data_IF_518910307984
#
_entry.id   IF_518910307984
#
_cell.length_a   1.000
_cell.length_b   1.000
_cell.length_c   1.000
_cell.angle_alpha   90.00
_cell.angle_beta   90.00
_cell.angle_gamma   90.00
#
_symmetry.space_group_name_H-M   'P 1'
#
loop_
_entity.id
_entity.type
_entity.pdbx_description
1 polymer ?
#
# COMPACT_ATOMS: atom_id res chain seq x y z
N UNK A 1 17.68 -4.56 -51.86
CA UNK A 1 17.73 -3.68 -53.00
C UNK A 1 16.56 -2.85 -52.73
N UNK A 2 16.21 -1.96 -52.71
CA UNK A 2 15.51 -1.01 -53.26
C UNK A 2 14.45 -0.84 -53.94
N UNK A 3 13.06 -0.37 -53.53
CA UNK A 3 12.01 0.88 -53.81
C UNK A 3 11.25 0.94 -54.87
N UNK A 4 9.96 1.37 -55.12
CA UNK A 4 9.56 2.21 -54.25
C UNK A 4 7.93 2.00 -54.51
N UNK A 5 7.22 2.49 -53.63
CA UNK A 5 6.01 3.23 -53.77
C UNK A 5 4.98 2.96 -55.19
N UNK A 6 3.66 2.76 -54.66
CA UNK A 6 2.21 3.67 -54.96
C UNK A 6 1.42 3.65 -53.85
N UNK A 7 1.00 4.61 -53.48
CA UNK A 7 0.16 5.37 -52.79
C UNK A 7 -1.06 4.72 -53.22
N UNK A 8 -2.49 4.72 -52.30
CA UNK A 8 -4.03 5.25 -53.06
C UNK A 8 -5.01 5.21 -51.25
N UNK A 9 -5.71 6.22 -51.30
CA UNK A 9 -5.83 7.41 -49.77
C UNK A 9 -7.49 6.78 -50.81
N UNK A 10 -8.15 6.63 -49.42
CA UNK A 10 -9.40 6.89 -48.89
C UNK A 10 -9.66 7.34 -47.84
N UNK A 11 -10.29 8.58 -47.79
CA UNK A 11 -10.59 9.58 -47.36
C UNK A 11 -12.42 9.66 -46.62
N UNK A 12 -12.38 9.35 -45.19
CA UNK A 12 -14.08 9.78 -45.10
C UNK A 12 -14.09 9.79 -43.74
N UNK A 13 -13.77 11.14 -43.37
CA UNK A 13 -14.99 12.02 -42.65
C UNK A 13 -15.97 11.73 -41.64
N UNK A 14 -15.65 12.63 -41.15
CA UNK A 14 -16.67 13.13 -40.01
C UNK A 14 -16.27 13.87 -39.15
N UNK A 15 -16.57 15.38 -39.55
CA UNK A 15 -16.54 16.88 -38.85
C UNK A 15 -17.96 16.93 -37.99
N UNK A 16 -17.85 17.59 -36.54
CA UNK A 16 -18.55 18.31 -36.01
C UNK A 16 -19.31 17.44 -35.29
N UNK A 17 -19.29 18.19 -33.43
CA UNK A 17 -19.50 19.19 -33.19
C UNK A 17 -18.83 19.70 -31.83
N UNK A 18 -17.90 20.75 -31.89
CA UNK A 18 -17.51 21.93 -30.98
C UNK A 18 -18.78 22.10 -29.83
N UNK A 19 -18.83 22.28 -28.57
CA UNK A 19 -19.51 22.94 -28.08
C UNK A 19 -19.13 22.65 -26.62
N UNK A 20 -18.72 23.21 -25.85
CA UNK A 20 -18.52 22.65 -24.37
C UNK A 20 -17.22 23.06 -23.68
N UNK A 21 -16.52 24.37 -23.97
CA UNK A 21 -15.37 24.26 -23.34
C UNK A 21 -15.56 24.64 -21.60
N UNK A 22 -15.81 23.64 -20.75
CA UNK A 22 -15.97 24.32 -19.61
C UNK A 22 -14.69 24.80 -19.23
N UNK A 23 -14.05 25.43 -19.06
CA UNK A 23 -12.78 26.07 -18.29
C UNK A 23 -13.23 26.23 -17.04
N UNK A 24 -13.17 25.09 -16.49
CA UNK A 24 -12.82 25.05 -14.69
C UNK A 24 -11.59 25.38 -14.57
N UNK A 25 -11.10 26.81 -14.27
CA UNK A 25 -10.58 27.77 -13.51
C UNK A 25 -10.96 27.24 -12.12
N UNK A 26 -10.39 26.35 -11.32
CA UNK A 26 -10.29 25.80 -10.51
C UNK A 26 -8.71 26.26 -10.04
N UNK A 27 -8.94 26.74 -9.05
CA UNK A 27 -7.73 27.07 -8.48
C UNK A 27 -6.85 25.60 -8.02
N UNK A 28 -5.76 25.18 -7.97
CA UNK A 28 -5.38 24.40 -7.60
C UNK A 28 -5.69 24.01 -5.78
N UNK A 29 -5.86 24.75 -5.22
CA UNK A 29 -6.43 25.67 -4.22
C UNK A 29 -7.42 24.88 -3.58
N UNK A 30 -8.19 25.31 -4.40
CA UNK A 30 -9.67 24.73 -3.98
C UNK A 30 -9.75 22.88 -3.46
N UNK A 31 -9.69 22.37 -4.57
CA UNK A 31 -9.47 20.81 -4.55
C UNK A 31 -8.39 20.32 -3.71
N UNK A 32 -7.70 21.08 -3.01
CA UNK A 32 -6.73 20.54 -1.84
C UNK A 32 -7.12 21.04 -0.62
N UNK A 33 -7.84 22.04 -0.58
CA UNK A 33 -8.48 22.20 0.73
C UNK A 33 -9.50 21.88 1.43
N UNK A 34 -9.86 21.03 0.28
CA UNK A 34 -11.08 20.09 0.14
C UNK A 34 -10.89 18.32 1.06
N UNK A 35 -9.39 17.99 1.23
CA UNK A 35 -9.32 16.74 1.66
C UNK A 35 -9.20 16.65 2.78
N UNK A 36 -9.15 17.72 3.69
CA UNK A 36 -9.21 17.29 5.21
C UNK A 36 -10.39 17.33 5.87
N UNK A 37 -11.35 17.78 4.52
CA UNK A 37 -12.79 17.26 4.49
C UNK A 37 -13.31 16.06 4.87
N UNK A 38 -12.37 15.58 3.49
CA UNK A 38 -12.93 14.40 3.18
C UNK A 38 -13.28 13.29 3.63
N UNK A 39 -12.82 13.15 5.11
CA UNK A 39 -12.47 12.17 5.88
C UNK A 39 -13.93 12.32 6.73
N UNK A 40 -14.31 13.37 7.48
CA UNK A 40 -15.32 13.84 7.80
C UNK A 40 -16.57 13.57 6.80
N UNK A 41 -16.60 14.41 5.60
CA UNK A 41 -17.64 13.73 4.83
C UNK A 41 -17.94 12.66 4.34
N UNK A 42 -16.81 11.44 4.49
CA UNK A 42 -17.11 9.89 4.15
C UNK A 42 -17.58 9.50 5.74
N UNK A 43 -17.40 10.30 6.81
CA UNK A 43 -18.31 9.91 7.79
C UNK A 43 -19.77 10.09 7.71
N UNK A 44 -19.48 11.32 7.16
CA UNK A 44 -21.28 12.04 6.99
C UNK A 44 -21.95 11.15 6.33
N UNK A 45 -21.37 10.96 5.06
CA UNK A 45 -21.88 9.58 4.24
C UNK A 45 -22.47 8.55 4.87
N UNK A 46 -21.68 7.65 5.64
CA UNK A 46 -22.50 6.51 6.67
C UNK A 46 -23.34 6.74 7.54
N UNK A 47 -23.23 8.01 8.00
CA UNK A 47 -24.08 8.74 9.10
C UNK A 47 -25.40 8.85 7.99
N UNK A 48 -25.71 9.13 7.27
CA UNK A 48 -26.44 9.09 6.37
C UNK A 48 -27.23 7.61 6.25
N UNK A 49 -25.97 6.28 5.74
CA UNK A 49 -27.01 5.71 5.71
C UNK A 49 -27.35 4.52 6.96
N UNK A 50 -26.36 4.69 7.90
CA UNK A 50 -26.82 4.34 9.06
C UNK A 50 -26.65 5.44 9.86
N UNK A 51 -27.75 5.92 10.95
CA UNK A 51 -27.82 7.59 11.76
C UNK A 51 -26.42 6.96 13.04
N UNK A 52 -26.89 5.59 13.74
CA UNK A 52 -25.97 5.33 14.57
C UNK A 52 -24.45 4.87 14.48
N UNK A 53 -23.97 5.01 13.16
CA UNK A 53 -22.83 4.72 12.69
C UNK A 53 -21.58 5.09 13.60
N UNK A 54 -21.97 6.02 13.83
CA UNK A 54 -20.38 6.63 15.39
C UNK A 54 -20.48 5.74 16.54
N UNK A 55 -21.82 5.33 16.76
CA UNK A 55 -21.78 4.57 18.43
C UNK A 55 -21.80 3.34 17.85
N UNK A 56 -22.05 2.54 17.11
CA UNK A 56 -21.75 1.42 16.53
C UNK A 56 -20.62 1.35 16.22
N UNK A 57 -19.70 2.46 15.22
CA UNK A 57 -18.05 1.81 14.82
C UNK A 57 -17.77 2.40 16.29
N UNK A 58 -17.76 3.31 17.33
CA UNK A 58 -17.14 3.04 18.67
C UNK A 58 -16.61 2.06 19.49
N UNK A 59 -18.29 1.55 19.64
CA UNK A 59 -18.66 -0.19 20.28
C UNK A 59 -17.85 -0.86 19.53
N UNK A 60 -17.23 -1.15 18.39
CA UNK A 60 -16.49 -2.45 17.59
C UNK A 60 -15.42 -2.00 17.76
N UNK A 61 -15.02 -0.46 17.57
CA UNK A 61 -13.56 -0.32 17.75
C UNK A 61 -12.87 -0.59 18.85
N UNK A 62 -13.62 0.10 20.09
CA UNK A 62 -13.32 -1.17 21.56
C UNK A 62 -12.67 -2.24 21.38
N UNK A 63 -14.04 -2.79 21.11
CA UNK A 63 -13.69 -4.58 21.01
C UNK A 63 -12.48 -4.99 20.00
N UNK A 64 -12.38 -4.51 18.98
CA UNK A 64 -11.06 -4.82 17.82
C UNK A 64 -10.07 -4.56 18.85
N UNK A 65 -9.62 -2.96 19.17
CA UNK A 65 -8.13 -3.15 19.88
C UNK A 65 -8.28 -3.58 20.88
N UNK A 66 -9.26 -4.33 21.81
CA UNK A 66 -8.96 -5.26 23.10
C UNK A 66 -8.35 -6.42 22.61
N UNK A 67 -8.65 -6.48 21.11
CA UNK A 67 -8.19 -8.30 20.50
C UNK A 67 -7.20 -7.84 19.53
N UNK A 68 -6.69 -7.31 19.47
CA UNK A 68 -5.01 -6.48 18.84
C UNK A 68 -4.15 -6.88 19.60
N UNK A 69 -4.28 -6.42 21.23
CA UNK A 69 -3.83 -6.09 22.16
C UNK A 69 -3.55 -7.57 22.87
N UNK A 70 -4.84 -8.13 22.57
CA UNK A 70 -4.50 -9.40 23.03
C UNK A 70 -3.93 -10.67 22.18
N UNK A 71 -3.50 -10.21 20.66
CA UNK A 71 -2.36 -10.61 19.09
C UNK A 71 -1.41 -10.43 20.00
N UNK A 72 -1.13 -9.15 20.12
CA UNK A 72 0.02 -8.58 20.29
C UNK A 72 0.83 -8.94 21.44
N UNK A 73 0.53 -9.60 22.72
CA UNK A 73 0.57 -10.03 24.04
C UNK A 73 1.17 -11.32 23.56
N UNK A 74 0.71 -12.38 22.89
CA UNK A 74 0.53 -13.15 22.38
C UNK A 74 2.17 -13.46 21.53
N UNK A 75 2.11 -12.53 20.65
CA UNK A 75 3.34 -12.82 19.71
C UNK A 75 4.21 -12.29 20.08
N UNK A 76 4.36 -11.08 21.27
CA UNK A 76 5.89 -11.09 22.10
C UNK A 76 6.01 -12.33 22.90
N UNK A 77 5.16 -13.11 23.55
CA UNK A 77 5.08 -14.41 24.41
C UNK A 77 5.96 -15.21 23.20
N UNK A 78 5.91 -15.24 21.71
CA UNK A 78 6.68 -16.54 20.83
C UNK A 78 5.43 -16.56 19.51
N UNK A 79 4.15 -17.10 19.97
CA UNK A 79 2.98 -17.48 19.29
C UNK A 79 2.67 -16.42 18.06
N UNK A 80 2.74 -17.24 16.82
CA UNK A 80 2.79 -16.22 15.81
C UNK A 80 1.45 -15.96 15.22
N UNK A 81 0.48 -16.45 15.83
CA UNK A 81 -1.11 -16.38 16.06
C UNK A 81 -1.90 -16.12 14.20
N UNK A 82 -0.93 -16.98 13.12
CA UNK A 82 -1.12 -16.00 11.92
C UNK A 82 -2.71 -15.94 11.44
N UNK A 83 -3.88 -16.69 12.04
CA UNK A 83 -5.17 -16.88 11.16
C UNK A 83 -5.87 -15.81 12.30
N UNK A 84 -5.57 -15.68 13.70
CA UNK A 84 -5.68 -14.47 13.99
C UNK A 84 -5.37 -13.09 13.58
N UNK A 85 -4.25 -12.97 13.13
CA UNK A 85 -4.08 -11.79 12.63
C UNK A 85 -4.63 -11.38 11.24
N UNK A 86 -4.74 -12.32 9.96
CA UNK A 86 -5.95 -12.53 9.50
C UNK A 86 -7.05 -12.21 9.59
N UNK A 87 -7.94 -12.26 10.32
CA UNK A 87 -8.86 -12.33 10.82
C UNK A 87 -9.48 -10.92 11.53
N UNK A 88 -8.37 -10.54 11.97
CA UNK A 88 -7.94 -9.27 12.50
C UNK A 88 -8.19 -8.42 11.38
N UNK A 89 -7.02 -8.35 10.36
CA UNK A 89 -6.87 -7.47 9.30
C UNK A 89 -8.33 -7.44 8.62
N UNK A 90 -9.03 -8.36 8.67
CA UNK A 90 -10.39 -8.25 7.90
C UNK A 90 -11.52 -7.54 8.61
N UNK A 91 -11.32 -7.64 10.07
CA UNK A 91 -12.45 -6.69 10.90
C UNK A 91 -11.46 -5.22 10.84
N UNK A 92 -10.40 -5.22 10.95
CA UNK A 92 -9.97 -4.07 10.64
C UNK A 92 -11.11 -3.36 9.40
N UNK A 93 -11.01 -4.01 8.22
CA UNK A 93 -11.03 -3.59 6.98
C UNK A 93 -12.63 -3.43 7.18
N UNK A 94 -13.78 -4.36 7.79
CA UNK A 94 -15.16 -4.39 7.86
C UNK A 94 -14.79 -3.24 8.81
N UNK A 95 -14.58 -2.61 9.50
CA UNK A 95 -15.04 -1.85 10.59
C UNK A 95 -14.83 -0.28 9.68
N UNK A 96 -13.30 -0.32 9.04
CA UNK A 96 -12.95 0.96 8.36
C UNK A 96 -13.54 1.60 7.18
N UNK A 97 -14.46 0.58 6.51
CA UNK A 97 -14.80 0.74 5.23
C UNK A 97 -15.93 0.46 5.14
N UNK A 98 -17.01 -0.34 5.99
CA UNK A 98 -18.33 -0.83 5.77
C UNK A 98 -18.88 -0.30 7.06
N UNK A 99 -20.50 -0.34 6.68
CA UNK A 99 -21.14 -0.35 7.58
C UNK A 99 -22.18 -1.72 7.97
N UNK A 100 -20.86 -2.81 7.53
CA UNK A 100 -22.15 -4.51 7.79
C UNK A 100 -21.58 -4.62 9.03
N UNK A 101 -22.16 -4.38 10.18
CA UNK A 101 -21.87 -4.54 11.59
C UNK A 101 -22.54 -5.99 11.36
N UNK A 102 -23.03 -6.81 10.94
CA UNK A 102 -23.22 -8.09 11.23
C UNK A 102 -21.87 -9.60 10.60
N UNK A 103 -21.47 -8.81 9.76
CA UNK A 103 -20.45 -9.76 9.57
C UNK A 103 -19.11 -9.09 10.31
N UNK A 104 -18.72 -8.11 10.68
CA UNK A 104 -18.28 -7.67 11.84
C UNK A 104 -18.02 -8.18 12.86
N UNK A 105 -18.87 -8.43 13.85
CA UNK A 105 -19.50 -8.83 14.45
C UNK A 105 -18.88 -10.51 14.68
N UNK A 106 -19.62 -10.92 13.62
CA UNK A 106 -19.56 -12.61 13.57
C UNK A 106 -17.66 -12.53 13.32
N UNK A 107 -16.84 -12.08 12.89
CA UNK A 107 -15.40 -11.64 12.75
C UNK A 107 -15.19 -11.73 14.28
N UNK A 108 -15.20 -10.36 14.26
CA UNK A 108 -14.74 -10.29 15.89
C UNK A 108 -14.83 -11.97 17.01
N UNK A 109 -16.00 -12.36 16.96
CA UNK A 109 -16.36 -13.63 17.46
C UNK A 109 -15.69 -14.68 17.04
N UNK A 110 -14.82 -14.68 15.92
CA UNK A 110 -14.46 -15.62 15.41
C UNK A 110 -12.70 -15.61 15.98
N UNK A 111 -12.14 -14.42 16.18
CA UNK A 111 -10.97 -14.02 16.41
C UNK A 111 -11.01 -14.46 17.83
N UNK A 112 -11.62 -14.27 18.77
CA UNK A 112 -11.77 -14.64 19.92
C UNK A 112 -11.72 -16.33 20.36
N UNK A 113 -12.49 -16.71 18.94
CA UNK A 113 -12.25 -18.48 19.66
C UNK A 113 -10.69 -18.88 18.60
N UNK A 114 -10.36 -17.84 17.53
CA UNK A 114 -8.77 -18.00 17.01
C UNK A 114 -7.84 -18.26 17.84
N UNK A 115 -8.16 -16.83 18.92
CA UNK A 115 -6.63 -16.23 20.23
C UNK A 115 -6.78 -17.85 21.24
N UNK A 116 -8.03 -18.63 21.27
CA UNK A 116 -7.76 -19.82 21.91
C UNK A 116 -6.38 -21.19 21.46
N UNK A 117 -6.60 -21.30 20.19
CA UNK A 117 -5.86 -21.92 19.64
C UNK A 117 -4.78 -21.01 19.54
N UNK A 118 -3.38 -21.70 19.87
CA UNK A 118 -2.08 -21.48 19.22
C UNK A 118 -1.18 -22.29 18.47
N UNK A 119 -1.83 -23.26 17.99
CA UNK A 119 -1.24 -24.04 16.67
C UNK A 119 -2.09 -23.45 15.48
N UNK A 120 -1.65 -22.06 14.73
CA UNK A 120 -2.17 -21.70 13.49
C UNK A 120 -1.46 -21.77 12.41
N UNK A 121 -0.73 -22.73 12.47
CA UNK A 121 0.70 -23.02 11.34
C UNK A 121 -0.21 -23.31 9.83
N UNK A 122 -1.12 -23.99 9.95
CA UNK A 122 -2.17 -24.26 8.87
C UNK A 122 -2.41 -23.04 8.08
N UNK A 123 -2.50 -21.40 8.53
CA UNK A 123 -3.00 -20.24 8.07
C UNK A 123 -1.80 -19.58 6.74
N UNK A 124 -0.74 -20.43 7.29
CA UNK A 124 0.73 -19.79 6.27
C UNK A 124 0.61 -21.04 5.32
N UNK A 125 -0.21 -21.57 4.79
CA UNK A 125 -0.25 -22.82 3.62
C UNK A 125 -0.66 -22.35 2.70
N UNK A 126 -0.23 -22.69 1.63
CA UNK A 126 -1.42 -22.28 0.41
C UNK A 126 -2.38 -23.40 0.30
N UNK A 127 -3.34 -23.02 -0.18
CA UNK A 127 -4.76 -24.01 -0.47
C UNK A 127 -4.77 -24.99 -1.57
N UNK A 128 -4.85 -26.00 -1.22
CA UNK A 128 -4.81 -27.06 -1.83
C UNK A 128 -6.42 -27.06 -3.43
N UNK A 129 -7.39 -26.71 -2.48
CA UNK A 129 -8.50 -26.23 -3.17
C UNK A 129 -8.72 -25.07 -4.50
N UNK A 130 -7.69 -23.96 -4.13
CA UNK A 130 -7.62 -22.38 -5.38
C UNK A 130 -6.17 -22.01 -4.94
N UNK A 131 -5.30 -22.55 -4.34
CA UNK A 131 -3.74 -21.79 -4.77
C UNK A 131 -3.55 -21.19 -3.80
N UNK A 132 -4.61 -19.97 -3.43
CA UNK A 132 -4.67 -18.66 -2.61
C UNK A 132 -4.02 -19.15 -1.00
N UNK A 133 -2.99 -18.24 -0.55
CA UNK A 133 -2.95 -17.35 0.61
C UNK A 133 -3.39 -17.07 1.66
N UNK A 134 -3.34 -17.69 2.81
CA UNK A 134 -4.59 -16.28 3.34
C UNK A 134 -5.85 -17.50 3.64
N UNK A 135 -5.80 -18.09 4.19
CA UNK A 135 -6.93 -19.24 4.57
C UNK A 135 -7.68 -18.56 5.41
N UNK A 136 -8.04 -17.80 6.33
CA UNK A 136 -8.20 -17.59 6.94
C UNK A 136 -9.30 -16.02 6.57
N UNK A 137 -8.82 -15.35 5.74
CA UNK A 137 -9.44 -14.54 5.06
C UNK A 137 -10.69 -14.82 4.42
N UNK A 138 -12.02 -14.61 4.37
CA UNK A 138 -13.11 -14.39 3.47
C UNK A 138 -12.96 -13.58 2.60
N UNK A 139 -12.63 -12.62 2.39
CA UNK A 139 -12.72 -11.51 1.38
C UNK A 139 -11.56 -11.95 0.32
N UNK A 140 -11.85 -12.47 -0.62
CA UNK A 140 -11.19 -13.04 -2.00
C UNK A 140 -9.95 -11.60 -1.98
N UNK A 141 -9.98 -10.46 -2.27
CA UNK A 141 -9.63 -9.35 -2.53
C UNK A 141 -8.20 -9.27 -1.60
N UNK A 142 -8.25 -9.52 -0.20
CA UNK A 142 -7.34 -9.75 1.02
C UNK A 142 -6.58 -10.99 0.66
N UNK A 143 -7.36 -12.08 0.64
CA UNK A 143 -6.15 -13.21 0.07
C UNK A 143 -5.25 -13.03 -1.52
N UNK A 144 -5.76 -12.31 -2.42
CA UNK A 144 -5.11 -11.70 -3.54
C UNK A 144 -3.62 -11.16 -2.78
N UNK A 145 -3.98 -10.40 -2.17
CA UNK A 145 -2.67 -9.50 -1.37
C UNK A 145 -1.93 -10.72 -0.71
N UNK A 146 -2.36 -11.42 0.17
CA UNK A 146 -2.10 -12.46 1.26
C UNK A 146 -0.70 -13.31 0.22
N UNK A 147 -1.65 -13.98 -0.94
CA UNK A 147 -1.15 -14.33 -1.99
C UNK A 147 0.01 -13.56 -3.10
N UNK A 148 0.28 -12.74 -3.45
CA UNK A 148 1.18 -11.75 -3.97
C UNK A 148 2.38 -11.74 -3.01
N UNK A 149 2.19 -11.55 -1.78
CA UNK A 149 3.07 -11.62 -0.58
C UNK A 149 3.96 -12.85 -0.43
N UNK A 150 3.39 -14.04 -0.01
CA UNK A 150 3.63 -15.33 -0.76
C UNK A 150 4.11 -15.77 -1.58
N UNK A 151 4.41 -15.45 -3.22
CA UNK A 151 4.63 -15.68 -4.15
C UNK A 151 5.92 -14.97 -4.18
N UNK A 152 6.11 -13.57 -3.63
CA UNK A 152 7.03 -12.57 -3.68
C UNK A 152 8.12 -13.42 -2.35
N UNK A 153 8.19 -13.97 -1.45
CA UNK A 153 8.85 -14.81 -0.88
C UNK A 153 9.40 -15.66 -0.93
N UNK A 154 8.29 -16.90 -1.88
CA UNK A 154 8.90 -17.84 -2.40
C UNK A 154 10.02 -17.80 -4.06
N UNK A 155 9.78 -16.34 -4.53
CA UNK A 155 10.47 -16.16 -5.31
C UNK A 155 11.77 -15.59 -4.82
N UNK A 156 11.92 -15.20 -4.09
CA UNK A 156 13.28 -14.45 -3.43
C UNK A 156 13.55 -15.70 -3.05
N UNK A 157 13.21 -16.68 -2.70
CA UNK A 157 13.99 -18.09 -2.13
C UNK A 157 14.58 -19.41 -3.05
N UNK A 158 13.80 -18.76 -4.49
CA UNK A 158 13.87 -19.80 -5.69
C UNK A 158 13.06 -21.12 -5.47
N UNK A 159 11.96 -21.08 -4.46
CA UNK A 159 11.17 -21.93 -4.16
C UNK A 159 9.68 -22.11 -5.01
N UNK A 160 9.37 -22.64 -6.20
CA UNK A 160 7.81 -22.91 -6.24
C UNK A 160 6.49 -22.98 -5.48
N UNK A 161 5.29 -22.13 -5.61
CA UNK A 161 4.20 -22.52 -5.17
C UNK A 161 3.83 -24.15 -5.55
N UNK A 162 3.19 -24.72 -3.99
CA UNK A 162 3.23 -26.07 -4.17
C UNK A 162 2.09 -26.55 -4.94
N UNK A 163 0.75 -25.82 -5.11
CA UNK A 163 -0.46 -25.98 -5.60
C UNK A 163 -0.88 -24.69 -6.75
N UNK A 164 -1.77 -24.94 -7.90
CA UNK A 164 -1.81 -23.95 -9.08
C UNK A 164 -2.89 -22.43 -8.50
N UNK A 165 -2.65 -21.72 -8.92
CA UNK A 165 -3.82 -20.38 -8.41
C UNK A 165 -5.02 -20.84 -9.17
N UNK A 166 -5.85 -20.72 -8.38
CA UNK A 166 -7.11 -20.73 -9.79
C UNK A 166 -7.72 -19.49 -9.44
N UNK A 167 -7.55 -17.96 -10.11
CA UNK A 167 -8.10 -16.40 -9.70
C UNK A 167 -9.38 -16.57 -10.24
N UNK A 168 -10.33 -15.46 -9.48
CA UNK A 168 -11.56 -15.52 -9.61
C UNK A 168 -11.92 -14.53 -11.31
N UNK A 169 -10.61 -13.83 -11.31
CA UNK A 169 -10.87 -12.98 -12.34
C UNK A 169 -10.00 -13.65 -13.70
N UNK A 170 -10.08 -13.82 -14.81
CA UNK A 170 -9.30 -14.97 -15.50
C UNK A 170 -8.80 -14.00 -16.70
N UNK A 171 -9.85 -13.13 -17.27
CA UNK A 171 -9.96 -12.20 -18.76
C UNK A 171 -9.27 -10.18 -17.98
N UNK A 172 -9.04 -9.73 -19.27
CA UNK A 172 -8.74 -8.53 -19.16
C UNK A 172 -10.07 -7.56 -18.29
N UNK A 173 -11.21 -8.38 -19.22
CA UNK A 173 -12.26 -7.69 -19.40
C UNK A 173 -13.29 -7.72 -18.07
N UNK A 174 -12.69 -8.82 -17.55
CA UNK A 174 -13.33 -9.00 -16.31
C UNK A 174 -12.76 -8.14 -14.91
N UNK A 175 -11.52 -8.03 -15.28
CA UNK A 175 -10.70 -7.13 -14.41
C UNK A 175 -10.74 -5.58 -14.48
N UNK A 176 -11.05 -4.92 -15.43
CA UNK A 176 -11.60 -3.82 -16.07
C UNK A 176 -12.75 -3.40 -15.53
N UNK A 177 -13.82 -4.47 -15.39
CA UNK A 177 -15.65 -4.42 -15.01
C UNK A 177 -15.46 -4.09 -13.46
N UNK A 178 -14.30 -5.27 -12.97
CA UNK A 178 -14.30 -4.86 -11.45
C UNK A 178 -13.90 -4.01 -10.84
N UNK A 179 -12.78 -3.42 -11.46
CA UNK A 179 -11.87 -1.98 -10.70
C UNK A 179 -12.77 -0.87 -11.13
N UNK A 180 -13.74 -1.19 -12.30
CA UNK A 180 -14.62 0.20 -12.39
C UNK A 180 -15.89 0.22 -11.27
N UNK A 181 -15.98 -0.95 -11.28
CA UNK A 181 -17.19 -1.32 -10.41
C UNK A 181 -16.77 -0.69 -8.80
N UNK A 182 -15.39 -0.77 -8.64
CA UNK A 182 -14.72 -0.13 -7.13
C UNK A 182 -14.49 1.04 -6.91
N UNK A 183 -14.44 1.68 -8.48
CA UNK A 183 -13.78 2.73 -8.37
C UNK A 183 -14.33 4.17 -7.75
N UNK A 184 -15.80 4.09 -7.59
CA UNK A 184 -17.09 4.67 -7.28
C UNK A 184 -17.89 4.16 -6.08
N UNK A 185 -17.60 5.01 -4.69
CA UNK A 185 -18.33 4.61 -3.77
C UNK A 185 -19.57 5.25 -3.37
N UNK A 186 -20.70 4.91 -3.27
CA UNK A 186 -21.84 5.56 -3.03
C UNK A 186 -22.40 4.96 -1.35
N UNK A 187 -21.08 5.82 -0.64
CA UNK A 187 -21.53 4.80 0.79
C UNK A 187 -23.50 5.66 1.31
N UNK A 188 -23.84 6.73 1.27
CA UNK A 188 -25.09 6.74 1.52
C UNK A 188 -25.89 5.80 1.42
N UNK A 189 -25.95 5.10 0.02
CA UNK A 189 -27.05 4.15 -0.38
C UNK A 189 -26.51 3.07 -0.10
N UNK A 190 -25.16 2.60 0.14
CA UNK A 190 -24.76 1.19 -0.04
C UNK A 190 -24.11 0.98 1.98
N UNK A 191 -23.50 1.62 2.03
CA UNK A 191 -23.01 1.64 3.44
C UNK A 191 -21.24 1.01 3.40
N UNK A 192 -20.85 1.08 2.21
CA UNK A 192 -19.81 0.38 1.77
C UNK A 192 -18.67 1.54 1.12
N UNK A 193 -17.58 1.89 1.75
CA UNK A 193 -16.29 2.60 0.67
C UNK A 193 -15.29 1.41 0.10
N UNK A 194 -15.85 1.66 -1.23
CA UNK A 194 -14.84 0.50 -1.97
C UNK A 194 -13.41 0.46 -1.88
N UNK A 195 -12.82 2.02 -1.20
CA UNK A 195 -11.62 2.38 -1.36
C UNK A 195 -10.54 0.93 -0.50
N UNK A 196 -11.19 0.08 0.25
CA UNK A 196 -10.08 -0.60 0.64
C UNK A 196 -9.76 -1.70 0.15
N UNK A 197 -11.48 -2.18 -0.71
CA UNK A 197 -10.98 -3.29 -1.78
C UNK A 197 -10.03 -3.15 -3.08
N UNK A 198 -10.99 -1.63 -3.74
CA UNK A 198 -10.21 -0.82 -4.88
C UNK A 198 -8.16 -1.07 -4.52
N UNK A 199 -7.92 -0.52 -3.38
CA UNK A 199 -6.71 -0.40 -3.41
C UNK A 199 -5.69 -1.44 -3.57
N UNK A 200 -6.40 -2.72 -2.75
CA UNK A 200 -6.15 -3.83 -2.58
C UNK A 200 -5.64 -4.96 -3.67
N UNK A 201 -6.93 -4.77 -4.87
CA UNK A 201 -7.04 -5.43 -6.03
C UNK A 201 -5.41 -4.52 -6.92
N UNK A 202 -6.06 -3.20 -6.79
CA UNK A 202 -5.04 -2.39 -7.84
C UNK A 202 -3.62 -2.21 -7.38
N UNK A 203 -3.70 -2.78 -6.25
CA UNK A 203 -1.74 -3.14 -5.46
C UNK A 203 -1.46 -4.17 -6.43
N UNK A 204 -2.37 -5.17 -5.89
CA UNK A 204 -1.79 -6.54 -6.09
C UNK A 204 -1.60 -7.03 -7.68
N UNK A 205 -2.54 -6.37 -8.57
CA UNK A 205 -2.24 -6.68 -9.84
C UNK A 205 -1.47 -5.80 -10.19
N UNK A 206 -1.09 -4.69 -9.96
CA UNK A 206 0.33 -3.72 -10.39
C UNK A 206 1.66 -4.62 -9.93
N UNK A 207 1.81 -5.22 -8.42
CA UNK A 207 2.95 -5.77 -8.43
C UNK A 207 2.85 -7.37 -8.80
N UNK A 208 2.05 -7.77 -9.67
CA UNK A 208 1.93 -8.84 -10.78
C UNK A 208 2.52 -8.63 -12.39
N UNK A 209 2.08 -6.97 -12.47
CA UNK A 209 2.03 -6.86 -13.39
C UNK A 209 3.51 -6.04 -13.85
N UNK A 210 3.73 -5.55 -13.23
CA UNK A 210 5.41 -5.13 -13.44
C UNK A 210 6.73 -5.49 -12.80
N UNK A 211 6.42 -6.93 -12.04
CA UNK A 211 7.39 -7.64 -11.28
C UNK A 211 7.59 -8.91 -12.51
N UNK A 212 8.42 -9.03 -13.12
CA UNK A 212 8.78 -10.15 -14.20
C UNK A 212 8.82 -11.51 -13.64
N UNK A 213 9.70 -12.03 -12.42
CA UNK A 213 10.12 -12.95 -11.98
C UNK A 213 9.08 -13.97 -10.83
N UNK A 214 7.72 -12.80 -10.85
CA UNK A 214 6.31 -13.16 -10.43
C UNK A 214 5.74 -13.51 -11.24
N UNK A 215 5.59 -13.15 -12.69
CA UNK A 215 5.15 -13.62 -14.20
C UNK A 215 5.47 -14.56 -14.40
N UNK A 216 6.82 -15.20 -14.53
CA UNK A 216 7.36 -16.56 -15.14
C UNK A 216 6.67 -17.58 -14.10
N UNK A 217 6.60 -16.81 -12.70
CA UNK A 217 6.01 -17.98 -11.72
C UNK A 217 5.12 -18.25 -11.76
N UNK A 218 3.94 -17.22 -12.11
CA UNK A 218 2.72 -17.64 -12.21
C UNK A 218 2.23 -18.18 -13.60
N UNK A 219 3.11 -17.92 -14.57
CA UNK A 219 2.86 -18.89 -16.12
C UNK A 219 2.88 -20.23 -16.08
N UNK A 220 4.18 -20.98 -15.25
CA UNK A 220 3.91 -21.80 -14.49
C UNK A 220 3.49 -22.43 -13.86
N UNK A 221 2.94 -21.96 -13.16
CA UNK A 221 1.93 -22.54 -11.81
C UNK A 221 0.72 -22.04 -11.81
N UNK A 222 -0.24 -21.60 -12.82
CA UNK A 222 -1.16 -21.16 -13.44
C UNK A 222 -1.43 -22.42 -13.47
N UNK A 223 -3.28 -22.65 -13.26
CA UNK A 223 -4.01 -23.76 -14.27
C UNK A 223 -4.10 -23.97 -15.48
N UNK A 224 -2.71 -24.72 -16.40
CA UNK A 224 -2.83 -24.75 -18.01
C UNK A 224 -4.12 -25.45 -18.23
N UNK A 225 -4.94 -26.08 -17.91
CA UNK A 225 -6.39 -26.44 -18.12
C UNK A 225 -7.30 -25.28 -18.55
N UNK A 226 -6.91 -23.98 -17.74
CA UNK A 226 -7.55 -22.56 -17.82
C UNK A 226 -6.67 -21.61 -18.36
N UNK A 227 -7.13 -21.33 -19.61
CA UNK A 227 -6.89 -19.88 -20.08
C UNK A 227 -6.52 -18.56 -19.19
N UNK A 228 -6.21 -18.21 -18.59
CA UNK A 228 -5.46 -17.14 -17.77
C UNK A 228 -4.65 -16.52 -18.73
N UNK A 229 -4.90 -15.23 -19.03
CA UNK A 229 -4.58 -14.36 -20.76
C UNK A 229 -3.58 -13.32 -19.51
N UNK A 230 -2.56 -13.78 -18.95
CA UNK A 230 -2.15 -12.26 -18.51
C UNK A 230 -1.59 -11.61 -18.36
N UNK A 231 -1.23 -11.41 -19.76
CA UNK A 231 -0.82 -10.54 -20.76
C UNK A 231 -2.14 -9.26 -21.17
N UNK A 232 -3.16 -10.23 -21.35
CA UNK A 232 -4.71 -9.14 -21.41
C UNK A 232 -4.89 -8.63 -20.08
N UNK A 233 -4.80 -9.45 -18.94
CA UNK A 233 -4.92 -8.97 -17.36
C UNK A 233 -3.98 -7.69 -17.44
N UNK A 234 -2.80 -7.96 -17.63
CA UNK A 234 -2.14 -6.19 -17.55
C UNK A 234 -2.31 -5.90 -18.01
N UNK A 235 -2.22 -5.51 -19.50
CA UNK A 235 -2.69 -4.64 -20.36
C UNK A 235 -4.25 -3.58 -19.86
N UNK A 236 -5.32 -4.57 -19.09
CA UNK A 236 -6.55 -4.21 -18.57
C UNK A 236 -5.71 -3.09 -17.54
N UNK A 237 -5.35 -4.03 -16.94
CA UNK A 237 -4.93 -3.06 -15.32
C UNK A 237 -4.24 -2.21 -15.40
N UNK A 238 -3.34 -2.08 -16.71
CA UNK A 238 -3.05 -0.76 -16.66
C UNK A 238 -3.59 0.53 -17.96
N UNK A 239 -4.43 -0.44 -18.21
CA UNK A 239 -5.50 0.75 -19.25
C UNK A 239 -6.53 1.32 -17.92
N UNK A 240 -6.84 0.80 -16.49
CA UNK A 240 -7.24 0.77 -15.67
C UNK A 240 -6.74 2.07 -15.18
N UNK A 241 -5.54 2.02 -14.32
CA UNK A 241 -4.31 2.81 -13.71
C UNK A 241 -4.42 3.70 -14.45
N UNK A 242 -3.75 4.00 -15.93
CA UNK A 242 -3.74 5.44 -16.51
C UNK A 242 -5.03 6.40 -16.51
N UNK A 243 -6.16 5.24 -16.76
CA UNK A 243 -7.84 6.11 -16.85
C UNK A 243 -8.12 6.47 -15.73
N UNK A 244 -7.89 5.93 -14.76
CA UNK A 244 -8.05 6.25 -12.81
C UNK A 244 -7.40 7.65 -12.40
N UNK A 245 -6.01 7.76 -13.23
CA UNK A 245 -5.09 8.73 -12.57
C UNK A 245 -5.77 10.37 -12.75
N UNK A 246 -6.10 10.91 -11.95
CA UNK A 246 -6.68 12.28 -11.76
C UNK A 246 -5.74 13.80 -12.79
N UNK A 247 -6.09 13.76 -13.69
CA UNK A 247 -5.07 14.59 -14.20
C UNK A 247 -5.18 16.26 -13.46
N UNK A 248 -5.80 16.59 -12.96
CA UNK A 248 -5.14 18.09 -11.71
C UNK A 248 -4.53 17.79 -10.85
N UNK A 249 -4.95 16.91 -10.03
CA UNK A 249 -3.66 16.82 -8.95
C UNK A 249 -2.51 15.79 -9.31
N UNK A 250 -2.87 14.82 -10.23
CA UNK A 250 -1.52 13.64 -10.78
C UNK A 250 -2.10 12.60 -9.74
N UNK A 251 -2.74 12.09 -9.19
CA UNK A 251 -2.98 11.33 -7.93
C UNK A 251 -3.78 10.35 -8.69
N UNK A 252 -3.91 8.96 -7.59
CA UNK A 252 -5.03 8.14 -8.02
C UNK A 252 -5.80 8.00 -6.36
N UNK A 253 -6.96 7.33 -6.82
CA UNK A 253 -7.87 7.51 -5.19
C UNK A 253 -9.49 7.08 -5.77
N UNK A 254 -10.06 6.89 -4.57
CA UNK A 254 -11.57 6.09 -4.69
C UNK A 254 -12.26 7.37 -5.04
N UNK A 255 -13.59 7.13 -5.92
CA UNK A 255 -14.13 8.65 -5.69
C UNK A 255 -15.47 8.43 -5.17
N UNK A 256 -16.00 9.23 -5.11
CA UNK A 256 -17.34 9.24 -3.76
C UNK A 256 -18.38 10.24 -4.72
N UNK A 257 -19.48 9.48 -4.53
CA UNK A 257 -20.89 10.39 -4.74
C UNK A 257 -21.01 10.85 -3.68
N UNK A 258 -21.19 11.87 -3.72
CA UNK A 258 -21.43 13.36 -2.69
C UNK A 258 -22.53 14.38 -2.95
N UNK A 259 -23.58 14.46 -2.03
CA UNK A 259 -24.33 15.51 -2.77
C UNK A 259 -24.88 14.99 -3.78
N UNK A 260 -24.66 13.76 -5.11
CA UNK A 260 -25.10 13.53 -6.07
C UNK A 260 -24.24 13.97 -6.99
N UNK A 261 -23.09 13.85 -6.73
CA UNK A 261 -22.19 14.57 -7.44
C UNK A 261 -20.82 13.34 -6.97
N UNK A 262 -19.82 13.29 -8.43
CA UNK A 262 -18.81 12.65 -8.38
C UNK A 262 -17.53 13.59 -7.70
N UNK A 263 -17.08 12.47 -6.88
CA UNK A 263 -16.00 13.67 -6.05
C UNK A 263 -14.34 12.52 -6.03
N UNK A 264 -13.49 13.43 -6.15
CA UNK A 264 -12.16 12.24 -6.72
C UNK A 264 -11.22 12.58 -5.39
N UNK A 265 -10.25 11.55 -4.40
CA UNK A 265 -9.92 12.00 -3.62
C UNK A 265 -8.18 12.06 -4.24
N UNK A 266 -6.94 12.80 -3.65
CA UNK A 266 -5.72 12.65 -3.55
C UNK A 266 -5.46 11.54 -2.60
N UNK A 267 -5.22 10.44 -3.10
CA UNK A 267 -4.84 9.36 -2.16
C UNK A 267 -3.39 9.03 -2.05
N UNK A 268 -2.49 9.11 -0.76
CA UNK A 268 -1.49 9.05 -1.06
C UNK A 268 -0.84 7.44 -0.86
N UNK A 269 -0.92 6.55 -0.32
CA UNK A 269 -1.22 5.19 -0.48
C UNK A 269 -1.17 4.38 -2.01
N UNK A 270 -2.25 5.32 -2.36
CA UNK A 270 -2.50 4.24 -3.83
C UNK A 270 -1.78 4.97 -5.05
N UNK A 271 -1.73 6.07 -4.79
CA UNK A 271 0.11 6.98 -5.84
C UNK A 271 1.03 6.51 -5.53
N UNK A 272 1.17 6.10 -3.81
CA UNK A 272 2.92 5.74 -4.15
C UNK A 272 2.94 4.14 -4.65
N UNK A 273 1.50 3.29 -4.22
CA UNK A 273 2.00 1.96 -5.33
C UNK A 273 1.76 1.66 -6.33
N UNK A 274 1.33 2.80 -7.46
CA UNK A 274 1.35 3.05 -8.63
C UNK A 274 2.28 3.48 -8.76
N UNK A 275 3.35 4.28 -8.34
CA UNK A 275 4.41 5.31 -8.67
C UNK A 275 5.88 4.16 -8.51
N UNK A 276 5.77 3.46 -7.34
CA UNK A 276 6.00 2.96 -7.14
C UNK A 276 6.78 1.56 -7.75
N UNK A 277 5.40 0.58 -8.23
CA UNK A 277 5.33 -0.25 -8.82
C UNK A 277 5.98 -0.08 -10.34
N UNK A 278 5.62 0.87 -10.79
CA UNK A 278 5.45 1.42 -12.44
C UNK A 278 7.06 2.07 -12.19
N UNK A 279 8.08 2.15 -11.20
CA UNK A 279 8.99 2.55 -11.37
C UNK A 279 9.14 3.76 -11.42
N UNK A 280 8.12 4.93 -11.27
CA UNK A 280 7.80 6.18 -11.85
C UNK A 280 7.54 6.10 -13.33
N UNK A 281 7.24 4.96 -13.92
CA UNK A 281 6.88 5.31 -15.21
C UNK A 281 5.23 5.73 -14.90
N UNK A 282 5.01 6.95 -14.94
CA UNK A 282 3.83 7.69 -14.75
C UNK A 282 3.60 8.89 -15.78
N UNK A 283 1.95 9.52 -16.05
CA UNK A 283 2.13 10.74 -16.28
C UNK A 283 1.61 12.12 -15.41
N UNK A 284 1.91 13.06 -15.68
CA UNK A 284 1.39 14.23 -14.94
C UNK A 284 2.08 14.15 -13.12
N UNK A 285 3.67 14.41 -13.38
CA UNK A 285 4.65 14.61 -12.57
C UNK A 285 4.36 15.36 -11.64
N UNK A 286 4.60 16.86 -12.48
CA UNK A 286 4.71 18.27 -11.97
C UNK A 286 3.37 18.60 -11.06
N UNK A 287 2.11 17.38 -11.30
CA UNK A 287 0.68 17.88 -10.36
C UNK A 287 0.90 16.63 -9.51
N UNK A 288 1.87 15.50 -9.72
CA UNK A 288 2.19 14.50 -8.44
C UNK A 288 2.81 14.92 -7.25
N UNK A 289 4.22 15.80 -7.76
CA UNK A 289 4.56 16.58 -6.64
C UNK A 289 4.27 18.01 -6.12
N UNK A 290 3.52 18.72 -6.85
CA UNK A 290 2.83 19.74 -5.81
C UNK A 290 1.42 19.22 -5.31
N UNK A 291 0.67 18.78 -5.53
CA UNK A 291 -0.35 17.51 -4.52
C UNK A 291 0.66 17.27 -2.86
N UNK A 292 1.98 16.41 -3.57
CA UNK A 292 2.56 15.62 -2.58
C UNK A 292 2.95 16.32 -1.54
N UNK A 293 3.45 17.45 -1.87
CA UNK A 293 3.64 18.55 -1.09
C UNK A 293 2.53 19.45 -0.35
N UNK A 294 1.21 19.73 -0.99
CA UNK A 294 0.56 20.38 -0.61
C UNK A 294 -0.22 19.71 0.36
N UNK A 295 -0.32 18.04 0.29
CA UNK A 295 -1.12 17.58 1.48
C UNK A 295 0.00 17.13 2.47
N UNK A 296 0.96 17.79 2.93
CA UNK A 296 1.72 17.16 4.23
C UNK A 296 1.13 17.44 5.55
N UNK A 297 0.25 18.28 5.82
CA UNK A 297 -0.69 18.43 7.08
C UNK A 297 -1.80 17.63 6.78
N UNK A 298 -2.37 17.08 6.12
CA UNK A 298 -3.87 16.53 5.84
C UNK A 298 -3.49 15.19 6.76
N UNK A 299 -4.61 15.04 6.83
CA UNK A 299 -4.49 13.41 7.40
C UNK A 299 -5.26 12.12 6.40
N UNK A 300 -4.26 11.27 6.72
CA UNK A 300 -3.83 9.84 6.07
C UNK A 300 -5.26 9.12 6.03
N UNK A 301 -5.49 8.78 4.58
CA UNK A 301 -4.87 8.50 3.67
C UNK A 301 -4.72 9.92 2.24
N UNK A 302 -5.42 10.85 2.72
CA UNK A 302 -5.63 12.22 1.87
C UNK A 302 -4.41 12.98 2.44
N UNK A 303 -3.88 12.69 3.22
CA UNK A 303 -2.28 13.38 3.46
C UNK A 303 -1.29 12.46 4.27
N UNK A 304 -0.04 13.24 4.90
CA UNK A 304 0.97 12.45 5.40
C UNK A 304 1.02 11.97 6.71
N UNK A 305 -0.25 12.30 7.40
CA UNK A 305 -0.13 12.31 8.86
C UNK A 305 -1.36 11.44 9.58
N UNK A 306 -0.69 10.57 10.57
CA UNK A 306 -2.07 9.64 10.49
C UNK A 306 -2.41 10.09 12.50
N UNK A 307 -3.68 10.44 12.79
CA UNK A 307 -3.61 10.93 13.84
C UNK A 307 -2.97 12.07 14.27
N UNK A 308 -2.69 13.27 13.28
CA UNK A 308 -1.88 14.50 13.42
C UNK A 308 -0.37 14.10 13.44
N UNK A 309 0.44 12.83 13.46
CA UNK A 309 1.71 12.76 13.63
C UNK A 309 2.02 12.12 12.31
N UNK A 310 3.84 11.74 12.03
CA UNK A 310 3.85 11.42 10.87
C UNK A 310 4.37 9.76 11.36
N UNK A 311 4.22 8.85 10.37
CA UNK A 311 5.13 7.35 10.89
C UNK A 311 5.65 6.94 9.39
N UNK A 312 6.58 6.33 9.48
CA UNK A 312 7.38 5.40 9.32
C UNK A 312 6.92 4.89 7.78
N UNK A 313 5.72 4.53 7.61
CA UNK A 313 4.99 3.91 6.76
C UNK A 313 4.89 5.50 5.76
N UNK A 314 3.77 6.15 6.00
CA UNK A 314 3.82 7.51 5.61
C UNK A 314 4.56 8.15 4.94
N UNK A 315 6.03 8.19 5.98
CA UNK A 315 7.37 9.26 5.47
C UNK A 315 7.55 8.33 3.75
N UNK A 316 7.81 6.90 4.23
CA UNK A 316 8.80 5.74 3.09
C UNK A 316 7.60 5.95 1.83
N UNK A 317 6.49 6.18 1.87
CA UNK A 317 5.44 6.54 0.90
C UNK A 317 5.66 7.09 -0.08
N UNK A 318 6.04 8.62 0.78
CA UNK A 318 6.21 10.00 0.23
C UNK A 318 7.49 10.22 -0.06
N UNK A 319 8.51 9.26 0.49
CA UNK A 319 9.64 9.34 0.51
C UNK A 319 10.30 8.72 -1.47
N UNK A 320 9.79 7.90 -1.34
CA UNK A 320 9.52 6.79 -2.61
C UNK A 320 9.31 7.84 -3.94
N UNK A 321 7.72 8.32 -3.63
CA UNK A 321 7.19 9.27 -4.77
C UNK A 321 7.86 10.41 -4.83
N UNK A 322 8.93 11.23 -4.07
CA UNK A 322 9.58 12.29 -3.99
C UNK A 322 11.12 11.59 -4.71
N UNK A 323 11.64 10.51 -4.63
CA UNK A 323 12.54 9.55 -5.39
C UNK A 323 12.16 9.44 -6.65
N UNK A 324 11.16 8.72 -7.13
CA UNK A 324 10.89 9.13 -8.60
C UNK A 324 10.62 10.21 -9.54
N UNK A 325 9.98 11.19 -8.78
CA UNK A 325 9.82 12.32 -8.96
C UNK A 325 10.77 13.53 -9.25
N UNK A 326 11.73 13.25 -8.16
CA UNK A 326 13.16 13.72 -8.23
C UNK A 326 13.79 14.71 -9.67
N UNK A 327 13.87 14.12 -10.85
CA UNK A 327 14.22 14.23 -11.91
C UNK A 327 13.16 15.37 -12.98
N UNK A 328 12.33 15.14 -11.77
CA UNK A 328 10.63 15.75 -12.79
C UNK A 328 10.35 17.19 -11.68
N UNK A 329 11.17 17.35 -11.17
CA UNK A 329 11.04 18.97 -9.85
C UNK A 329 11.81 19.93 -10.46
N UNK A 330 11.85 20.96 -10.31
CA UNK A 330 12.15 22.14 -10.00
C UNK A 330 13.18 22.39 -9.22
N UNK A 331 13.74 23.72 -9.10
CA UNK A 331 15.12 23.50 -8.23
C UNK A 331 14.22 24.09 -6.73
N UNK A 332 13.41 24.72 -7.32
CA UNK A 332 12.42 25.38 -5.86
C UNK A 332 11.81 24.14 -5.05
N UNK A 333 11.02 23.11 -5.88
CA UNK A 333 10.63 21.67 -5.26
C UNK A 333 11.16 20.97 -4.68
N UNK A 334 12.79 20.73 -5.68
CA UNK A 334 13.98 20.01 -4.73
C UNK A 334 13.91 20.45 -3.23
N UNK A 335 14.34 21.99 -3.62
CA UNK A 335 14.04 22.76 -2.07
C UNK A 335 13.61 22.72 -0.85
N UNK A 336 12.46 22.53 -1.00
CA UNK A 336 11.48 22.31 -0.63
C UNK A 336 11.57 20.47 -0.08
N UNK A 337 11.66 19.33 -0.69
CA UNK A 337 11.35 18.52 -0.79
C UNK A 337 12.65 17.77 0.34
N UNK A 338 13.73 18.54 0.08
CA UNK A 338 15.12 18.38 0.64
C UNK A 338 14.78 18.93 2.19
N UNK A 339 14.22 19.74 2.72
CA UNK A 339 13.77 20.16 3.95
C UNK A 339 12.81 19.15 4.23
N UNK A 340 12.14 19.01 3.87
CA UNK A 340 10.79 18.06 4.13
C UNK A 340 11.58 16.71 4.50
N UNK A 341 12.91 16.11 3.59
CA UNK A 341 12.93 14.69 3.57
C UNK A 341 14.06 14.97 4.90
N UNK A 342 14.88 16.16 5.99
CA UNK A 342 15.52 16.21 6.32
C UNK A 342 14.83 16.30 7.93
N UNK A 343 13.33 16.55 7.35
CA UNK A 343 12.42 16.40 8.77
C UNK A 343 12.08 15.23 9.04
N UNK A 344 11.47 14.20 7.78
CA UNK A 344 11.18 12.91 7.64
C UNK A 344 12.59 12.08 9.25
N UNK A 345 13.73 12.23 8.58
CA UNK A 345 15.03 11.50 9.17
C UNK A 345 15.16 11.98 10.35
N UNK A 346 14.62 13.45 10.81
CA UNK A 346 14.79 13.82 12.14
C UNK A 346 13.67 13.14 12.75
N UNK A 347 12.35 12.86 12.26
CA UNK A 347 11.52 12.96 13.20
C UNK A 347 11.30 11.25 13.35
N UNK A 348 11.75 10.26 12.06
CA UNK A 348 12.11 9.31 12.16
C UNK A 348 12.73 8.51 13.08
N UNK A 349 13.82 8.99 13.49
CA UNK A 349 15.92 8.45 14.26
C UNK A 349 14.86 9.04 16.03
N UNK A 350 13.67 9.80 15.92
CA UNK A 350 13.77 10.25 17.34
C UNK A 350 12.85 9.85 18.04
N UNK A 351 11.32 9.64 16.96
CA UNK A 351 10.49 8.61 17.64
C UNK A 351 10.21 7.68 17.03
N UNK A 352 10.87 6.48 16.25
CA UNK A 352 10.61 5.57 16.12
C UNK A 352 11.67 4.40 16.54
N UNK A 353 13.16 4.82 16.24
CA UNK A 353 14.25 4.43 16.49
C UNK A 353 14.74 4.47 18.25
N UNK A 354 14.95 3.03 18.87
CA UNK A 354 15.88 3.36 20.08
C UNK A 354 17.29 3.03 19.75
N UNK A 355 17.66 3.65 20.76
CA UNK A 355 19.68 3.56 20.63
C UNK A 355 20.09 1.90 20.75
N UNK A 356 19.15 0.99 21.20
CA UNK A 356 19.79 -0.36 20.83
C UNK A 356 19.22 -1.07 19.40
N UNK A 357 18.76 -0.39 18.80
CA UNK A 357 18.53 -0.78 17.11
C UNK A 357 17.19 -1.36 17.19
N UNK A 358 16.27 -1.12 18.27
CA UNK A 358 14.98 -1.67 18.32
C UNK A 358 14.09 -0.57 17.97
N UNK A 359 12.77 -0.79 16.93
CA UNK A 359 12.13 0.05 16.60
C UNK A 359 10.78 -0.22 17.77
N UNK A 360 10.23 1.13 17.97
CA UNK A 360 9.14 1.24 18.74
C UNK A 360 7.56 0.74 18.01
N UNK A 361 6.85 0.01 18.81
CA UNK A 361 5.69 -0.53 18.50
C UNK A 361 4.29 0.61 18.47
N UNK A 362 3.80 1.04 17.44
CA UNK A 362 2.94 1.67 17.86
C UNK A 362 1.39 0.96 17.72
N UNK A 363 0.82 0.76 18.40
CA UNK A 363 -0.60 -0.29 18.40
C UNK A 363 -1.71 0.27 17.62
N UNK A 364 -1.47 1.75 17.65
CA UNK A 364 -2.47 2.43 16.96
C UNK A 364 -2.30 2.65 15.43
N UNK A 365 -1.48 2.18 14.59
CA UNK A 365 -1.18 2.77 13.33
C UNK A 365 -0.54 1.16 12.80
N UNK A 366 0.89 0.43 13.40
CA UNK A 366 1.10 -0.75 13.03
C UNK A 366 0.48 -1.88 12.73
N UNK A 367 0.22 -2.43 11.62
CA UNK A 367 -0.48 -3.87 11.53
C UNK A 367 0.71 -4.93 12.58
N UNK A 368 1.54 -4.80 12.72
CA UNK A 368 2.60 -6.06 13.57
C UNK A 368 3.97 -5.64 13.87
N UNK A 369 4.64 -5.94 14.65
CA UNK A 369 5.65 -5.64 14.90
C UNK A 369 6.86 -5.51 13.88
N UNK A 370 6.60 -6.69 13.27
CA UNK A 370 7.57 -6.55 11.70
C UNK A 370 7.53 -5.44 11.23
N UNK A 371 6.23 -4.84 10.42
CA UNK A 371 5.93 -3.95 9.84
C UNK A 371 6.93 -2.85 10.48
N UNK A 372 6.80 -2.12 11.63
CA UNK A 372 7.63 -1.44 12.19
C UNK A 372 9.30 -1.27 11.73
N UNK A 373 9.63 -2.97 11.71
CA UNK A 373 11.29 -2.33 11.04
C UNK A 373 10.91 -2.30 9.29
N UNK A 374 9.93 -3.12 9.12
CA UNK A 374 9.72 -3.31 7.65
C UNK A 374 10.03 -1.56 7.09
N UNK A 375 8.94 -0.88 7.72
CA UNK A 375 9.56 0.52 7.28
C UNK A 375 9.81 2.04 7.87
N UNK A 376 10.06 1.74 8.92
CA UNK A 376 11.83 2.13 9.67
C UNK A 376 12.58 1.89 8.23
N UNK A 377 12.94 0.24 8.08
CA UNK A 377 14.26 0.11 7.64
C UNK A 377 14.08 0.90 6.32
N UNK A 378 12.70 0.56 5.60
CA UNK A 378 12.48 1.20 3.85
C UNK A 378 12.68 2.46 3.61
N UNK A 379 12.58 3.24 4.80
CA UNK A 379 12.69 4.48 4.77
C UNK A 379 13.86 5.17 4.54
N UNK A 380 15.13 4.31 5.81
CA UNK A 380 16.51 4.83 5.74
C UNK A 380 17.18 4.16 4.51
N UNK A 381 16.23 2.78 3.59
CA UNK A 381 17.57 2.62 2.57
C UNK A 381 16.69 3.62 1.56
N UNK A 382 15.27 4.45 1.63
CA UNK A 382 14.83 4.70 0.00
C UNK A 382 15.24 5.99 0.02
N UNK A 383 15.99 6.92 1.40
CA UNK A 383 16.59 8.07 1.61
C UNK A 383 17.89 7.82 1.54
N UNK A 384 18.64 6.24 1.24
CA UNK A 384 20.25 6.36 0.77
C UNK A 384 20.90 6.54 2.69
N UNK A 385 20.15 6.53 3.53
CA UNK A 385 20.70 7.09 4.95
C UNK A 385 21.84 6.10 4.93
N UNK A 386 22.49 4.95 5.12
CA UNK A 386 23.52 3.71 4.69
C UNK A 386 24.58 4.25 3.88
N UNK A 387 23.89 4.36 2.51
CA UNK A 387 24.91 4.27 1.53
C UNK A 387 24.71 6.24 0.76
N UNK A 388 25.47 7.09 0.90
CA UNK A 388 25.83 8.41 0.31
C UNK A 388 25.35 8.32 -1.23
N UNK A 389 25.73 7.22 -1.63
CA UNK A 389 25.68 7.07 -3.53
C UNK A 389 24.64 6.88 -3.98
N UNK A 390 23.63 6.44 -3.18
CA UNK A 390 22.01 6.45 -3.39
C UNK A 390 21.27 7.32 -3.11
N UNK A 391 21.64 8.27 -2.16
CA UNK A 391 21.11 9.64 -1.78
C UNK A 391 20.57 10.31 -3.40
N UNK A 392 19.43 10.37 -3.20
CA UNK A 392 18.61 11.40 -4.51
C UNK A 392 18.94 12.32 -4.16
N UNK A 393 18.51 13.20 -2.72
CA UNK A 393 18.25 14.45 -2.44
C UNK A 393 19.23 15.76 -2.02
N UNK A 394 20.67 15.08 -2.00
CA UNK A 394 21.79 15.23 -1.45
C UNK A 394 22.97 15.00 -1.52
N UNK A 395 24.01 15.58 -2.29
CA UNK A 395 25.39 14.89 -1.98
C UNK A 395 26.06 15.59 -0.75
N UNK A 396 25.22 16.68 0.19
CA UNK A 396 25.98 16.74 1.67
C UNK A 396 25.92 15.33 2.57
N UNK A 397 27.09 15.56 3.29
CA UNK A 397 27.08 14.36 4.31
C UNK A 397 25.75 14.39 5.39
N UNK A 398 25.32 13.86 5.81
CA UNK A 398 24.10 14.19 6.78
C UNK A 398 24.85 14.81 8.32
N UNK A 399 23.53 15.14 8.44
CA UNK A 399 24.00 16.80 9.83
C UNK A 399 24.23 16.02 11.27
N UNK A 400 25.50 16.18 12.06
CA UNK A 400 26.01 15.29 13.01
C UNK A 400 25.03 14.92 13.89
N UNK A 401 23.66 15.81 13.87
CA UNK A 401 22.13 15.34 14.68
C UNK A 401 21.74 13.89 13.81
N UNK A 402 21.66 13.68 12.78
CA UNK A 402 21.59 12.43 11.82
C UNK A 402 21.96 11.58 11.73
N UNK A 403 23.56 11.73 11.52
CA UNK A 403 24.53 11.24 11.22
C UNK A 403 24.55 9.74 12.34
N UNK A 404 24.78 8.59 11.97
CA UNK A 404 25.45 7.45 13.16
C UNK A 404 24.07 6.98 13.90
N UNK A 405 23.05 7.40 14.08
CA UNK A 405 21.88 7.73 15.02
C UNK A 405 21.37 6.14 14.45
N UNK A 406 21.01 5.56 13.15
CA UNK A 406 20.92 4.11 12.90
C UNK A 406 21.94 3.81 12.53
N UNK A 407 22.14 2.77 13.39
CA UNK A 407 22.94 1.41 13.08
C UNK A 407 22.66 0.49 12.24
N UNK A 408 22.57 0.27 11.40
CA UNK A 408 22.21 -0.63 9.91
C UNK A 408 22.66 -1.87 10.65
N UNK A 409 23.87 -2.57 11.93
CA UNK A 409 24.40 -3.53 11.85
C UNK A 409 23.31 -4.40 12.99
N UNK A 410 23.42 -3.23 14.16
CA UNK A 410 22.79 -3.05 15.17
C UNK A 410 20.92 -3.61 14.72
N UNK A 411 20.22 -2.86 14.21
CA UNK A 411 19.00 -3.01 13.33
C UNK A 411 18.96 -4.52 12.71
N UNK A 412 20.06 -5.16 12.09
CA UNK A 412 20.21 -6.82 11.65
C UNK A 412 19.98 -7.14 12.50
N UNK A 413 21.24 -7.12 13.76
CA UNK A 413 21.15 -8.18 14.28
C UNK A 413 19.57 -8.17 15.44
N UNK A 414 18.89 -7.12 15.64
CA UNK A 414 17.43 -7.65 15.97
C UNK A 414 16.44 -7.80 15.21
N UNK A 415 16.95 -7.70 14.11
CA UNK A 415 15.88 -8.29 12.63
C UNK A 415 15.95 -9.85 12.28
N UNK A 416 17.23 -10.07 13.11
CA UNK A 416 17.60 -11.56 13.18
C UNK A 416 17.30 -12.60 14.50
N UNK A 417 17.49 -11.64 15.70
CA UNK A 417 17.08 -12.55 16.79
C UNK A 417 15.51 -12.56 16.99
N UNK A 418 14.72 -11.70 16.44
CA UNK A 418 13.23 -11.40 16.23
C UNK A 418 12.96 -12.70 15.83
N UNK A 419 13.72 -13.50 13.98
CA UNK A 419 13.17 -14.15 13.71
C UNK A 419 11.45 -13.74 12.93
N UNK A 420 11.11 -12.36 12.70
CA UNK A 420 10.27 -12.85 12.10
C UNK A 420 9.85 -13.56 10.88
N UNK A 421 8.76 -14.68 11.14
CA UNK A 421 8.21 -14.91 10.03
C UNK A 421 7.03 -14.26 8.96
N UNK A 422 7.61 -14.29 7.60
CA UNK A 422 6.60 -13.58 6.68
C UNK A 422 7.59 -12.28 6.11
N UNK A 423 6.33 -11.83 5.04
CA UNK A 423 7.16 -10.29 4.24
C UNK A 423 7.86 -9.42 5.22
N UNK A 424 7.14 -8.46 5.85
CA UNK A 424 7.94 -7.53 6.61
C UNK A 424 9.26 -7.80 6.89
N UNK A 425 9.49 -8.65 8.06
CA UNK A 425 10.79 -9.47 8.72
C UNK A 425 11.99 -9.53 6.91
N UNK A 426 11.58 -10.40 6.45
CA UNK A 426 12.25 -10.21 5.27
C UNK A 426 12.46 -9.43 4.45
N UNK A 427 11.81 -8.41 3.93
CA UNK A 427 12.07 -7.62 3.39
C UNK A 427 12.79 -6.70 3.78
N UNK A 428 12.67 -6.26 5.72
CA UNK A 428 13.66 -5.47 6.15
C UNK A 428 15.04 -6.36 6.39
N UNK A 429 15.18 -7.32 6.33
CA UNK A 429 16.76 -8.19 6.09
C UNK A 429 17.07 -8.14 4.85
N UNK A 430 16.35 -8.20 3.85
CA UNK A 430 17.13 -8.01 2.65
C UNK A 430 17.72 -6.86 2.46
N UNK A 431 16.63 -5.70 2.71
CA UNK A 431 17.44 -4.11 2.78
C UNK A 431 18.25 -4.05 3.61
N UNK A 432 18.35 -4.44 4.63
CA UNK A 432 20.08 -4.39 5.45
C UNK A 432 20.84 -5.46 5.34
N UNK A 433 20.99 -6.42 4.51
CA UNK A 433 21.74 -7.12 3.88
C UNK A 433 22.39 -6.33 2.81
N UNK A 434 21.68 -5.84 2.00
CA UNK A 434 22.52 -4.73 0.99
C UNK A 434 23.26 -3.71 1.32
N UNK A 435 22.80 -2.80 2.74
CA UNK A 435 23.15 -2.11 3.14
C UNK A 435 24.14 -1.79 4.36
N UNK A 436 24.06 -2.92 4.64
CA UNK A 436 25.36 -3.24 5.39
C UNK A 436 25.60 -4.63 5.32
N UNK A 437 26.51 -5.04 4.65
CA UNK A 437 26.81 -6.66 4.51
C UNK A 437 27.39 -7.22 5.45
N UNK A 438 28.46 -5.99 5.77
CA UNK A 438 29.44 -6.53 7.07
C UNK A 438 29.58 -6.26 7.82
N UNK A 439 28.94 -7.26 9.10
CA UNK A 439 28.70 -6.41 10.42
C UNK A 439 29.42 -7.30 11.26
N UNK A 440 30.13 -6.32 12.26
CA UNK A 440 30.83 -7.38 13.57
C UNK A 440 30.49 -8.55 14.39
N UNK A 441 30.90 -9.17 14.39
CA UNK A 441 29.86 -10.64 14.99
C UNK A 441 29.30 -10.40 16.05
N UNK A 442 28.53 -10.42 16.93
CA UNK A 442 27.63 -10.44 18.07
C UNK A 442 28.42 -10.86 19.39
N UNK A 443 28.89 -9.79 19.78
CA UNK A 443 29.09 -10.32 21.57
C UNK A 443 28.13 -11.07 22.25
N UNK A 444 28.35 -12.06 21.94
CA UNK A 444 27.37 -12.91 22.78
C UNK A 444 26.76 -12.24 24.27
N UNK A 445 25.72 -12.14 24.04
CA UNK A 445 24.73 -11.74 25.68
C UNK A 445 24.02 -12.62 25.39
N UNK A 446 24.46 -13.24 26.63
CA UNK A 446 23.42 -14.68 27.47
C UNK A 446 22.17 -13.94 27.51
N UNK A 447 21.23 -14.79 27.72
CA UNK A 447 20.16 -14.53 27.87
C UNK A 447 19.18 -13.88 29.12
#
# INVERSE_FOLDING_TARGET
MVDTLFSHRIAASLRLALAGLVVFSGSPSAVLADQTDMRDVIVREFEAFDPNYRERRQHYAERLEALAAGIAVEQAAGNTLQCSEQLYLEAKWLLGYTANWKALEDKLDRIERSLKDKDQKFASEQSAVDGFWGLCYEQWFMRLGATAAAIGLLTSQGEPPHYRLRPRLRTGRELINYLQSLLISDIENTGVDNRGELSSVMTSYSTAAYKRDLQDILTGYVALDESIAWDELREAAWFFIHGAQDTETGYWGAWYVIDGKIRKTADLSMTFHVVRYSKGDVEHWPQIIKTTLAIKDDPYPFGWRSGGKFTNHNLYDVASIFKFGWPHMSEEERGMAREEIREMLRWSLENTLNTDGTYRHDPGYGDSYADEYYFGVSLLDVLGYWKPAERFWTDDPLEPALAGRADCCLIKQRVNAYRFEGWAGAGALEKLERSCSVCPAEAATQP
#
